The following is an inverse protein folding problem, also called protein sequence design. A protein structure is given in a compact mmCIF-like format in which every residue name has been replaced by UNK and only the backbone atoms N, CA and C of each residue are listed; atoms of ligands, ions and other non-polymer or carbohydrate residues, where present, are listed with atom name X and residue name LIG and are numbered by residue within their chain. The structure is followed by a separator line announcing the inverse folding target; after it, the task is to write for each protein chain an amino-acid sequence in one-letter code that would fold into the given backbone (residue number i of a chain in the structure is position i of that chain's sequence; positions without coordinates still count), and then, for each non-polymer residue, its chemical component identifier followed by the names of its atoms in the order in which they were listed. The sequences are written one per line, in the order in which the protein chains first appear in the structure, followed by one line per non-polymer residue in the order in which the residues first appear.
data_IF_292242920930
#
_entry.id   IF_292242920930
#
_cell.length_a   1.000
_cell.length_b   1.000
_cell.length_c   1.000
_cell.angle_alpha   90.00
_cell.angle_beta   90.00
_cell.angle_gamma   90.00
#
_symmetry.space_group_name_H-M   'P 1'
#
loop_
_entity.id
_entity.type
_entity.pdbx_description
1 polymer ?
#
# COMPACT_ATOMS: atom_id res chain seq x y z
N UNK A 1 2.97 -14.16 14.22
CA UNK A 1 2.40 -12.72 14.19
C UNK A 1 2.74 -12.12 13.51
N UNK A 2 4.12 -11.45 13.04
CA UNK A 2 4.78 -10.75 12.67
C UNK A 2 4.96 -10.25 11.03
N UNK A 3 4.41 -11.62 10.26
CA UNK A 3 4.02 -12.38 8.88
C UNK A 3 3.13 -11.93 8.64
N UNK A 4 2.13 -12.47 9.19
CA UNK A 4 0.59 -11.94 9.40
C UNK A 4 0.18 -10.76 9.35
N UNK A 5 0.52 -9.86 10.26
CA UNK A 5 0.33 -8.40 10.41
C UNK A 5 1.54 -7.57 8.77
N UNK A 6 2.41 -7.83 8.37
CA UNK A 6 3.28 -7.37 6.92
C UNK A 6 2.40 -7.50 6.13
N UNK A 7 1.48 -8.84 5.86
CA UNK A 7 0.69 -9.26 5.24
C UNK A 7 -0.89 -8.55 4.91
N UNK A 8 -1.12 -8.46 5.80
CA UNK A 8 -2.59 -7.37 6.55
C UNK A 8 -2.48 -6.36 6.29
N UNK A 9 -0.92 -5.15 6.06
CA UNK A 9 -1.09 -4.03 6.00
C UNK A 9 -0.69 -3.87 4.77
N UNK A 10 0.08 -4.86 3.87
CA UNK A 10 0.22 -4.82 2.47
C UNK A 10 -1.34 -4.91 1.59
N UNK A 11 -2.27 -6.14 2.06
CA UNK A 11 -3.81 -6.04 1.50
C UNK A 11 -4.66 -4.74 2.11
N UNK A 12 -4.19 -3.85 2.94
CA UNK A 12 -4.89 -2.77 3.61
C UNK A 12 -4.00 -2.15 2.33
N UNK A 13 -3.11 -1.72 1.87
CA UNK A 13 -2.53 -0.69 0.90
C UNK A 13 -3.06 -1.19 -0.62
N UNK A 14 -3.32 -2.39 -0.72
CA UNK A 14 -3.85 -2.67 -2.13
C UNK A 14 -5.25 -2.22 -2.32
N UNK A 15 -5.81 -2.26 -1.11
CA UNK A 15 -7.12 -2.10 -0.67
C UNK A 15 -7.52 -0.41 -1.90
N UNK A 16 -6.66 0.29 -1.26
CA UNK A 16 -6.85 1.79 -1.87
C UNK A 16 -6.72 1.49 -3.79
N UNK A 17 -6.01 0.88 -3.90
CA UNK A 17 -6.55 0.58 -5.26
C UNK A 17 -6.91 -0.21 -5.72
N UNK A 18 -7.76 -1.38 -5.33
CA UNK A 18 -8.63 -1.99 -5.68
C UNK A 18 -10.20 -1.59 -5.31
N UNK A 19 -10.55 -0.85 -4.12
CA UNK A 19 -11.45 0.03 -4.17
C UNK A 19 -12.02 0.99 -5.46
N UNK A 20 -11.01 1.67 -5.84
CA UNK A 20 -11.53 2.84 -6.70
C UNK A 20 -11.02 2.27 -7.87
N UNK A 21 -10.66 1.18 -8.07
CA UNK A 21 -10.35 0.76 -9.64
C UNK A 21 -11.33 0.56 -10.99
N UNK A 22 -12.00 0.84 -11.89
CA UNK A 22 -13.11 0.67 -12.02
C UNK A 22 -13.23 -0.64 -13.28
N UNK A 23 -12.01 -1.62 -12.76
CA UNK A 23 -11.72 -3.01 -13.77
C UNK A 23 -12.46 -3.81 -12.85
N UNK A 24 -13.26 -3.80 -11.77
CA UNK A 24 -14.03 -4.64 -10.90
C UNK A 24 -13.04 -5.66 -10.44
N UNK A 25 -11.88 -4.77 -10.31
CA UNK A 25 -10.42 -6.15 -9.57
C UNK A 25 -10.85 -6.48 -8.12
N UNK A 26 -11.88 -5.21 -7.28
CA UNK A 26 -12.31 -5.43 -5.97
C UNK A 26 -13.44 -6.56 -6.21
N UNK A 27 -14.59 -7.07 -6.39
CA UNK A 27 -15.12 -7.86 -7.26
C UNK A 27 -14.23 -9.04 -7.28
N UNK A 28 -13.29 -9.56 -8.17
CA UNK A 28 -12.34 -10.55 -8.22
C UNK A 28 -11.97 -10.68 -7.24
N UNK A 29 -10.92 -9.96 -6.16
CA UNK A 29 -11.09 -10.72 -4.94
C UNK A 29 -11.59 -10.76 -3.54
N UNK A 30 -12.87 -10.23 -3.87
CA UNK A 30 -13.96 -10.67 -3.04
C UNK A 30 -14.31 -11.90 -3.12
N UNK A 31 -14.68 -12.54 -3.98
CA UNK A 31 -14.74 -13.78 -3.89
C UNK A 31 -13.81 -14.75 -3.21
N UNK A 32 -12.84 -14.28 -3.54
CA UNK A 32 -11.52 -15.25 -2.80
C UNK A 32 -11.73 -14.89 -1.16
N UNK A 33 -11.83 -13.68 -0.78
CA UNK A 33 -11.69 -12.96 0.43
C UNK A 33 -12.96 -13.88 0.92
N UNK A 34 -13.92 -13.63 0.78
CA UNK A 34 -15.64 -14.38 0.83
C UNK A 34 -16.15 -12.97 2.20
N UNK A 35 -16.56 -13.53 3.26
CA UNK A 35 -17.22 -12.02 3.96
C UNK A 35 -16.51 -11.13 4.83
N UNK A 36 -15.24 -11.19 3.89
CA UNK A 36 -14.50 -9.86 4.77
C UNK A 36 -14.31 -8.76 4.38
N UNK A 37 -14.65 -7.60 4.02
CA UNK A 37 -14.29 -6.45 3.40
C UNK A 37 -12.87 -5.72 3.96
N UNK A 38 -13.30 -6.24 5.60
CA UNK A 38 -12.34 -4.96 6.01
C UNK A 38 -11.17 -5.79 6.24
N UNK A 39 -10.58 -6.80 5.49
CA UNK A 39 -8.96 -7.17 5.17
C UNK A 39 -8.03 -6.12 4.57
N UNK A 40 -9.35 -5.25 3.28
CA UNK A 40 -8.42 -4.21 2.81
C UNK A 40 -8.37 -2.76 3.04
N UNK A 41 -9.69 -2.74 4.29
CA UNK A 41 -10.03 -1.45 4.84
C UNK A 41 -8.94 -1.23 6.10
N UNK A 42 -8.48 -1.86 6.89
CA UNK A 42 -8.10 -2.04 8.03
C UNK A 42 -7.05 -3.33 8.39
N UNK A 43 -5.69 -3.00 8.47
CA UNK A 43 -4.55 -4.06 8.74
C UNK A 43 -4.74 -4.57 10.47
N UNK A 44 -5.52 -3.81 11.17
CA UNK A 44 -5.86 -4.34 13.04
C UNK A 44 -6.72 -4.88 13.43
N UNK A 45 -8.27 -5.19 11.85
CA UNK A 45 -9.48 -5.57 12.37
C UNK A 45 -8.82 -7.12 11.85
N UNK A 46 -9.40 -8.19 12.70
CA UNK A 46 -9.80 -9.70 12.59
C UNK A 46 -10.85 -10.50 13.26
N UNK A 47 -11.32 -10.99 12.49
CA UNK A 47 -12.45 -11.88 12.84
C UNK A 47 -12.17 -13.14 13.79
N UNK A 48 -13.08 -13.36 14.50
CA UNK A 48 -12.93 -14.98 15.32
C UNK A 48 -12.39 -16.10 14.61
N UNK A 49 -12.99 -16.27 13.44
CA UNK A 49 -12.73 -16.92 12.20
C UNK A 49 -11.00 -16.42 11.55
N UNK A 50 -10.42 -15.50 11.66
CA UNK A 50 -9.10 -15.22 11.53
C UNK A 50 -8.28 -15.85 12.53
N UNK A 51 -8.81 -14.88 13.80
CA UNK A 51 -7.47 -15.83 14.86
C UNK A 51 -7.88 -17.15 15.08
N UNK A 52 -8.84 -18.10 14.27
CA UNK A 52 -8.73 -19.53 14.56
C UNK A 52 -7.72 -19.69 13.64
N UNK A 53 -7.82 -19.77 12.09
CA UNK A 53 -7.09 -19.90 11.28
C UNK A 53 -5.72 -19.34 11.20
N UNK A 54 -5.55 -18.43 12.30
CA UNK A 54 -3.96 -18.41 12.75
C UNK A 54 -3.71 -19.31 13.77
N UNK A 55 -4.39 -19.36 14.11
CA UNK A 55 -3.86 -20.93 15.42
C UNK A 55 -3.57 -22.34 14.68
N UNK A 56 -4.46 -22.22 13.67
CA UNK A 56 -4.68 -23.51 13.05
C UNK A 56 -3.12 -23.11 12.28
N UNK A 57 -2.45 -22.23 11.92
CA UNK A 57 -1.51 -22.08 10.92
C UNK A 57 -1.47 -22.18 9.15
N UNK A 58 -3.29 -21.97 8.92
CA UNK A 58 -3.61 -21.66 7.74
C UNK A 58 -4.14 -20.25 7.06
N UNK A 59 -3.87 -18.89 7.97
CA UNK A 59 -4.05 -17.66 7.78
C UNK A 59 -3.11 -17.37 6.95
N UNK A 60 -1.50 -17.71 7.41
CA UNK A 60 -0.77 -17.18 6.58
C UNK A 60 -0.47 -17.23 4.81
N UNK A 61 -0.97 -18.79 4.54
CA UNK A 61 -1.05 -18.60 3.01
C UNK A 61 -2.31 -18.23 2.10
N UNK A 62 -3.05 -18.47 3.03
CA UNK A 62 -4.17 -17.04 2.68
C UNK A 62 -4.33 -16.21 2.12
N UNK A 63 -3.95 -15.66 3.08
CA UNK A 63 -2.77 -13.84 2.95
C UNK A 63 -1.97 -13.87 1.95
N UNK A 64 -1.11 -14.83 1.87
CA UNK A 64 -0.57 -14.48 0.71
C UNK A 64 -1.40 -14.38 -0.85
N UNK A 65 -2.20 -15.49 -0.73
CA UNK A 65 -2.60 -15.72 -2.28
C UNK A 65 -3.27 -14.55 -2.70
N UNK A 66 -4.21 -14.12 -1.52
CA UNK A 66 -4.64 -12.82 -1.88
C UNK A 66 -3.94 -11.20 -2.08
N UNK A 67 -2.90 -11.03 -1.24
CA UNK A 67 -1.77 -10.43 -1.80
C UNK A 67 -1.41 -10.44 -3.31
N UNK A 68 -0.90 -11.44 -3.67
CA UNK A 68 -0.18 -11.99 -5.08
C UNK A 68 -1.06 -11.74 -6.05
N UNK A 69 -2.89 -12.20 -5.94
CA UNK A 69 -3.83 -12.06 -6.82
C UNK A 69 -4.00 -10.17 -7.04
N UNK A 70 -3.90 -9.65 -5.69
CA UNK A 70 -4.20 -8.06 -5.88
C UNK A 70 -2.93 -7.21 -6.24
N UNK A 71 -1.42 -7.70 -5.78
CA UNK A 71 -0.70 -7.06 -6.35
C UNK A 71 -0.42 -7.28 -7.93
N UNK A 72 -0.90 -8.40 -8.76
CA UNK A 72 -0.90 -8.76 -9.87
C UNK A 72 -1.83 -7.72 -10.54
N UNK A 73 -3.05 -8.08 -9.70
CA UNK A 73 -4.02 -6.78 -10.52
C UNK A 73 -3.20 -5.36 -10.69
N UNK A 74 -2.76 -4.83 -9.78
CA UNK A 74 -2.19 -3.50 -9.72
C UNK A 74 -1.16 -3.61 -10.51
N UNK A 75 -0.23 -4.31 -10.77
CA UNK A 75 1.35 -4.21 -11.59
C UNK A 75 0.52 -4.32 -12.86
N UNK A 76 -0.64 -4.83 -13.51
CA UNK A 76 -0.90 -5.13 -14.90
C UNK A 76 -2.24 -4.00 -15.33
N UNK A 77 -2.64 -3.27 -13.98
CA UNK A 77 -3.38 -2.55 -14.54
C UNK A 77 -3.51 -0.81 -14.49
N UNK A 78 -3.59 -0.13 -15.93
CA UNK A 78 -3.13 1.06 -16.41
C UNK A 78 -3.74 2.00 -15.51
N UNK A 79 -4.64 2.06 -14.69
CA UNK A 79 -5.84 2.50 -13.97
C UNK A 79 -5.17 2.67 -12.46
N UNK A 80 -4.34 1.72 -12.15
CA UNK A 80 -3.88 1.66 -10.79
C UNK A 80 -2.34 2.00 -10.82
N UNK A 81 -1.52 1.63 -12.25
CA UNK A 81 -0.39 1.85 -12.27
C UNK A 81 -0.36 3.88 -12.41
N UNK A 82 -1.42 4.27 -12.81
CA UNK A 82 -1.40 6.00 -12.87
C UNK A 82 -1.33 6.94 -11.78
N UNK A 83 -1.48 5.71 -10.39
CA UNK A 83 -2.14 6.22 -9.29
C UNK A 83 -0.95 5.86 -8.40
N UNK A 84 0.74 4.90 -9.07
CA UNK A 84 1.63 4.65 -8.32
C UNK A 84 2.27 6.14 -8.23
N UNK A 85 3.46 5.89 -7.84
CA UNK A 85 4.46 6.86 -7.27
C UNK A 85 5.73 6.47 -8.25
N UNK A 86 6.27 7.73 -8.29
CA UNK A 86 7.37 8.45 -8.89
C UNK A 86 8.23 8.57 -7.69
N UNK A 87 9.80 8.22 -7.70
CA UNK A 87 10.96 8.45 -6.98
C UNK A 87 11.25 9.82 -7.36
N UNK A 88 11.13 11.25 -6.19
CA UNK A 88 10.91 12.61 -6.27
C UNK A 88 12.84 12.43 -5.78
N UNK A 89 13.69 11.64 -5.93
CA UNK A 89 15.03 11.41 -5.48
C UNK A 89 15.94 10.88 -6.85
N UNK A 90 15.31 9.90 -7.41
CA UNK A 90 16.22 9.54 -8.68
C UNK A 90 15.27 9.57 -10.03
N UNK A 91 13.90 10.14 -9.79
CA UNK A 91 13.57 10.36 -11.01
C UNK A 91 13.31 9.83 -12.09
N UNK A 92 13.77 8.33 -11.81
CA UNK A 92 13.79 6.99 -12.26
C UNK A 92 12.21 7.04 -13.30
N UNK A 93 12.11 6.65 -14.49
CA UNK A 93 10.48 5.75 -14.72
C UNK A 93 10.14 4.45 -14.29
N UNK A 94 10.36 4.03 -13.26
CA UNK A 94 10.24 2.93 -12.77
C UNK A 94 9.20 3.68 -11.54
N UNK A 95 7.64 3.09 -11.52
CA UNK A 95 6.70 2.82 -10.94
C UNK A 95 6.75 2.36 -9.72
N UNK A 96 6.67 3.34 -8.68
CA UNK A 96 6.82 2.86 -7.26
C UNK A 96 5.75 2.85 -6.59
N UNK A 97 5.14 1.62 -5.72
CA UNK A 97 3.95 1.56 -4.63
C UNK A 97 4.19 1.58 -3.48
N UNK A 98 3.24 1.66 -2.22
CA UNK A 98 3.47 1.57 -1.10
C UNK A 98 3.42 0.46 -0.58
N UNK A 99 2.82 -0.96 -1.30
CA UNK A 99 2.67 -2.58 -0.64
C UNK A 99 4.08 -2.79 -0.72
N UNK A 100 5.23 -2.50 -1.75
CA UNK A 100 6.31 -2.94 -1.83
C UNK A 100 6.93 -2.54 -0.72
N UNK A 101 7.03 -3.18 0.59
CA UNK A 101 7.39 -2.88 1.86
C UNK A 101 8.98 -2.93 1.80
N UNK A 102 9.48 -3.48 0.91
CA UNK A 102 11.10 -4.73 0.39
C UNK A 102 12.02 -3.71 0.02
N UNK A 103 11.19 -2.60 -1.49
CA UNK A 103 11.80 -1.86 -1.79
C UNK A 103 11.54 -0.40 -2.04
N UNK A 104 10.73 -0.21 -0.93
CA UNK A 104 10.15 1.11 -0.73
C UNK A 104 9.61 1.77 0.09
N UNK A 105 9.86 3.25 0.51
CA UNK A 105 9.62 3.63 2.00
C UNK A 105 8.69 4.38 1.70
N UNK A 106 7.89 4.89 2.62
CA UNK A 106 6.64 6.25 2.35
C UNK A 106 6.66 6.71 3.71
N UNK A 107 6.96 8.24 3.24
CA UNK A 107 7.14 9.76 3.95
C UNK A 107 5.74 9.50 4.98
N UNK A 108 6.28 9.69 6.55
CA UNK A 108 4.86 9.68 7.61
C UNK A 108 3.73 10.77 7.48
N UNK A 109 4.49 11.83 7.06
CA UNK A 109 3.56 13.05 6.67
C UNK A 109 2.76 13.32 5.51
N UNK A 110 3.77 13.12 3.75
CA UNK A 110 2.79 13.28 2.46
C UNK A 110 2.57 12.51 2.07
N UNK A 111 3.01 11.08 2.92
CA UNK A 111 2.66 10.12 1.79
C UNK A 111 3.21 9.64 0.38
N UNK A 112 4.27 10.35 0.50
CA UNK A 112 4.75 10.00 -0.95
C UNK A 112 5.76 9.03 -0.56
N UNK A 113 5.68 8.22 -1.56
CA UNK A 113 6.84 6.74 -2.30
C UNK A 113 8.18 7.40 -2.57
N UNK A 114 9.21 6.43 -2.39
CA UNK A 114 10.45 6.79 -2.29
C UNK A 114 11.41 5.58 -2.46
N UNK A 115 12.12 5.07 -3.31
CA UNK A 115 13.06 3.57 -3.27
C UNK A 115 13.36 3.65 -2.06
N UNK A 116 13.70 2.58 -1.18
CA UNK A 116 14.57 2.65 -0.17
C UNK A 116 15.82 3.12 0.29
N UNK A 117 16.68 2.94 -1.12
CA UNK A 117 17.99 3.47 -1.09
C UNK A 117 18.30 5.22 -1.41
N UNK A 118 17.05 5.52 -1.93
CA UNK A 118 16.62 7.18 -2.40
C UNK A 118 16.64 7.92 -0.94
N UNK A 119 15.68 7.11 -0.23
CA UNK A 119 15.08 7.95 0.76
C UNK A 119 15.91 7.86 2.37
N UNK A 120 17.07 8.37 2.46
CA UNK A 120 17.53 7.78 4.12
C UNK A 120 16.99 8.61 4.80
N UNK A 121 16.51 7.75 6.05
CA UNK A 121 15.79 8.02 7.44
C UNK A 121 15.81 9.80 8.01
N UNK A 122 17.52 9.97 7.79
CA UNK A 122 17.59 11.35 8.18
C UNK A 122 17.30 12.74 7.29
N UNK A 123 16.84 12.23 6.01
CA UNK A 123 17.15 13.42 5.28
C UNK A 123 15.58 14.16 5.08
N UNK A 124 15.27 15.51 5.04
CA UNK A 124 13.96 15.39 4.75
C UNK A 124 13.41 15.28 3.95
N UNK A 125 11.62 15.07 3.52
CA UNK A 125 11.29 14.95 2.58
C UNK A 125 10.98 15.72 1.62
N UNK A 126 11.55 16.16 0.09
CA UNK A 126 11.51 16.95 -0.37
C UNK A 126 10.18 17.31 -0.85
N UNK A 127 8.97 16.85 -0.94
CA UNK A 127 7.89 16.85 -1.39
C UNK A 127 7.33 17.89 0.29
N UNK A 128 7.36 17.59 1.33
CA UNK A 128 7.10 18.20 2.49
C UNK A 128 8.33 19.73 2.35
N UNK A 129 9.27 19.69 2.27
CA UNK A 129 9.88 20.89 1.92
C UNK A 129 9.25 21.76 1.25
N UNK A 130 8.76 21.33 -0.06
CA UNK A 130 8.35 22.27 -0.95
C UNK A 130 6.59 22.64 -0.30
N UNK A 131 5.95 21.93 -0.01
CA UNK A 131 4.64 22.18 0.53
C UNK A 131 4.86 23.57 1.88
N UNK A 132 5.99 22.84 3.12
CA UNK A 132 6.08 24.44 3.73
C UNK A 132 6.87 25.81 3.21
N UNK A 133 7.78 25.08 1.78
CA UNK A 133 7.71 26.59 1.37
C UNK A 133 6.58 27.42 1.29
N UNK A 134 5.88 26.32 0.20
CA UNK A 134 4.32 27.22 -0.51
C UNK A 134 3.67 27.87 0.66
N UNK A 135 3.43 27.06 2.11
CA UNK A 135 3.06 27.70 3.42
C UNK A 135 3.13 29.03 3.65
N UNK A 136 4.75 29.21 4.10
CA UNK A 136 5.42 30.13 3.81
C UNK A 136 5.09 31.63 3.31
N UNK A 137 4.83 31.06 1.92
CA UNK A 137 4.78 32.16 0.94
C UNK A 137 3.27 32.83 1.36
N UNK A 138 2.59 31.93 0.97
CA UNK A 138 0.63 32.28 1.71
C UNK A 138 0.67 33.01 2.76
N UNK A 139 1.64 33.00 3.94
CA UNK A 139 1.54 33.33 4.98
C UNK A 139 1.85 35.53 4.94
N UNK A 140 2.95 35.57 4.16
CA UNK A 140 3.69 37.06 3.48
C UNK A 140 2.62 37.47 2.67
N UNK A 141 1.90 37.19 2.09
CA UNK A 141 0.76 37.69 1.50
C UNK A 141 -0.75 37.91 1.99
#
# INVERSE_FOLDING_TARGET
MAQVHKLRQKLRFLGEYLLTCRSNAWKKLQARMGPRPYLLESSQLYSIKDLQQIAEGNYHMYLIALVQHASNHVFQCDLCTQRGFICQTCHSNEIIFPFQFDSTTRCKDCKAVFHLHCKSSSDPCPRCLRIRKYQERDMRD
#
